data_IF_437505070343
#
_entry.id   IF_437505070343
#
_cell.length_a   1.000
_cell.length_b   1.000
_cell.length_c   1.000
_cell.angle_alpha   90.00
_cell.angle_beta   90.00
_cell.angle_gamma   90.00
#
_symmetry.space_group_name_H-M   'P 1'
#
loop_
_entity.id
_entity.type
_entity.pdbx_description
1 polymer ?
#
# COMPACT_ATOMS: atom_id res chain seq x y z
N UNK A 1 33.52 8.85 -24.82
CA UNK A 1 32.97 10.00 -25.77
C UNK A 1 32.07 9.92 -24.35
N UNK A 2 31.84 12.08 -24.32
CA UNK A 2 30.96 12.38 -22.97
C UNK A 2 29.39 12.78 -23.71
N UNK A 3 28.52 12.33 -22.68
CA UNK A 3 27.46 12.15 -22.62
C UNK A 3 26.89 13.60 -22.36
N UNK A 4 26.69 14.36 -23.50
CA UNK A 4 26.00 15.84 -23.03
C UNK A 4 24.82 15.88 -22.13
N UNK A 5 24.49 15.97 -20.65
CA UNK A 5 23.38 16.00 -20.42
C UNK A 5 22.70 17.33 -20.13
N UNK A 6 21.65 17.70 -21.37
CA UNK A 6 21.36 18.93 -20.93
C UNK A 6 19.89 19.01 -20.36
N UNK A 7 20.90 19.56 -19.21
CA UNK A 7 19.43 20.24 -17.95
C UNK A 7 18.34 21.14 -18.33
N UNK A 8 17.05 20.69 -18.27
CA UNK A 8 15.82 21.35 -18.86
C UNK A 8 15.24 20.94 -17.85
N UNK A 9 15.26 22.22 -17.00
CA UNK A 9 14.32 22.26 -15.98
C UNK A 9 13.70 21.08 -15.14
N UNK A 10 13.63 21.20 -13.54
CA UNK A 10 14.14 20.70 -11.93
C UNK A 10 12.49 19.35 -11.85
N UNK A 11 12.24 19.18 -12.92
CA UNK A 11 11.45 17.54 -12.97
C UNK A 11 12.34 16.58 -13.37
N UNK A 12 13.15 15.43 -12.42
CA UNK A 12 13.95 14.70 -13.00
C UNK A 12 13.25 13.50 -13.64
N UNK A 13 12.69 13.58 -15.15
CA UNK A 13 12.21 12.58 -15.75
C UNK A 13 13.33 11.79 -16.30
N UNK A 14 13.54 10.62 -15.83
CA UNK A 14 14.62 9.85 -15.93
C UNK A 14 13.99 8.34 -16.53
N UNK A 15 14.26 8.33 -17.60
CA UNK A 15 13.81 7.45 -18.70
C UNK A 15 14.60 6.82 -19.24
N UNK A 16 15.19 5.39 -18.59
CA UNK A 16 16.23 4.79 -19.31
C UNK A 16 16.18 3.21 -19.16
N UNK A 17 16.04 2.90 -20.26
CA UNK A 17 16.07 1.07 -20.39
C UNK A 17 17.50 0.33 -19.88
N UNK A 18 16.69 -0.56 -18.78
CA UNK A 18 17.47 -1.74 -18.59
C UNK A 18 17.85 -2.05 -19.75
N UNK A 19 19.30 -3.07 -19.72
CA UNK A 19 19.51 -3.89 -20.62
C UNK A 19 19.01 -4.65 -21.65
N UNK A 20 17.94 -5.31 -20.02
CA UNK A 20 16.76 -6.26 -20.32
C UNK A 20 15.53 -6.03 -20.76
N UNK A 21 15.28 -4.51 -21.02
CA UNK A 21 13.79 -4.34 -21.52
C UNK A 21 12.92 -4.12 -20.77
N UNK A 22 13.28 -3.68 -19.30
CA UNK A 22 12.47 -3.21 -17.86
C UNK A 22 12.37 -1.75 -18.41
N UNK A 23 11.48 -1.34 -18.30
CA UNK A 23 11.09 0.53 -17.95
C UNK A 23 11.36 0.88 -16.82
N UNK A 24 11.76 1.59 -16.61
CA UNK A 24 11.93 2.20 -15.37
C UNK A 24 11.76 3.66 -15.29
N UNK A 25 10.55 4.26 -15.20
CA UNK A 25 10.40 5.27 -15.13
C UNK A 25 10.64 5.80 -14.00
N UNK A 26 11.28 6.79 -13.82
CA UNK A 26 12.28 7.29 -12.54
C UNK A 26 11.80 8.54 -12.60
N UNK A 27 10.60 9.45 -12.15
CA UNK A 27 9.86 10.39 -12.12
C UNK A 27 9.99 11.07 -10.67
N UNK A 28 10.71 12.83 -10.26
CA UNK A 28 10.39 13.54 -9.30
C UNK A 28 8.76 13.78 -9.15
N UNK A 29 8.29 12.92 -8.33
CA UNK A 29 6.44 12.69 -8.19
C UNK A 29 6.64 14.19 -7.02
N UNK A 30 6.25 15.15 -7.80
CA UNK A 30 6.02 16.53 -7.08
C UNK A 30 4.64 16.16 -7.17
N UNK A 31 3.86 16.55 -5.66
CA UNK A 31 2.22 16.19 -5.15
C UNK A 31 1.87 14.73 -5.83
N UNK A 32 2.51 13.91 -5.47
CA UNK A 32 2.04 12.81 -5.92
C UNK A 32 1.75 12.00 -7.36
N UNK A 33 2.10 13.30 -8.55
CA UNK A 33 1.73 13.19 -9.99
C UNK A 33 2.75 13.30 -10.79
N UNK A 34 3.22 13.53 -12.33
CA UNK A 34 3.60 13.49 -13.06
C UNK A 34 2.96 14.53 -13.81
N UNK A 35 3.56 15.23 -14.47
CA UNK A 35 3.29 16.12 -15.07
C UNK A 35 4.38 16.49 -16.67
N UNK A 36 3.71 15.76 -17.83
CA UNK A 36 4.41 16.08 -18.93
C UNK A 36 3.89 16.35 -20.11
N UNK A 37 4.32 17.26 -21.01
CA UNK A 37 4.31 17.53 -22.03
C UNK A 37 3.33 16.50 -23.24
N UNK A 38 2.70 17.15 -24.27
CA UNK A 38 2.39 16.17 -24.93
C UNK A 38 4.08 15.46 -26.03
N UNK A 39 4.96 16.36 -25.92
CA UNK A 39 6.25 16.09 -26.70
C UNK A 39 7.34 15.32 -26.12
N UNK A 40 6.97 15.25 -24.50
CA UNK A 40 7.79 14.40 -23.38
C UNK A 40 7.20 13.03 -24.11
N UNK A 41 5.84 12.84 -23.75
CA UNK A 41 5.37 11.90 -23.99
C UNK A 41 5.42 10.83 -25.76
N UNK A 42 5.79 12.10 -26.58
CA UNK A 42 6.19 11.58 -27.73
C UNK A 42 7.72 10.65 -27.64
N UNK A 43 8.49 11.31 -26.97
CA UNK A 43 9.54 10.96 -27.05
C UNK A 43 10.33 9.41 -26.52
N UNK A 44 9.01 9.63 -24.96
CA UNK A 44 9.05 8.29 -24.24
C UNK A 44 8.56 7.07 -24.59
N UNK A 45 6.97 7.41 -25.84
CA UNK A 45 6.60 6.08 -26.07
C UNK A 45 6.93 6.16 -28.16
N UNK A 46 8.01 6.82 -27.99
CA UNK A 46 8.91 6.95 -29.63
C UNK A 46 7.86 6.65 -30.69
N UNK A 47 7.15 7.93 -30.93
CA UNK A 47 5.91 8.39 -31.69
C UNK A 47 5.72 9.55 -31.92
N UNK A 48 5.37 10.55 -33.17
CA UNK A 48 5.05 11.57 -33.56
C UNK A 48 4.34 12.01 -32.28
N UNK A 49 4.88 13.34 -32.06
CA UNK A 49 3.69 14.40 -31.15
C UNK A 49 2.31 14.55 -31.30
N UNK A 50 2.32 14.46 -32.91
CA UNK A 50 0.99 14.58 -33.14
C UNK A 50 0.05 13.14 -33.52
N UNK A 51 0.35 12.16 -33.11
CA UNK A 51 -0.20 10.87 -32.44
C UNK A 51 -0.47 11.02 -31.19
N UNK A 52 0.53 11.39 -30.47
CA UNK A 52 0.25 11.50 -29.19
C UNK A 52 -1.23 12.27 -28.66
N UNK A 53 -0.96 13.83 -29.05
CA UNK A 53 -2.31 14.97 -28.91
C UNK A 53 -3.45 14.68 -29.32
N UNK A 54 -3.24 13.36 -30.79
CA UNK A 54 -4.75 12.64 -31.27
C UNK A 54 -5.13 11.65 -30.19
N UNK A 55 -4.15 11.11 -29.30
CA UNK A 55 -4.76 10.25 -28.53
C UNK A 55 -4.97 10.84 -27.18
N UNK A 56 -4.37 11.98 -26.78
CA UNK A 56 -4.99 12.71 -25.37
C UNK A 56 -6.28 13.43 -25.95
N UNK A 57 -6.35 14.00 -27.10
CA UNK A 57 -7.83 14.45 -27.23
C UNK A 57 -9.25 13.61 -27.37
N UNK A 58 -8.51 11.53 -27.73
CA UNK A 58 -9.82 10.70 -27.61
C UNK A 58 -9.39 10.94 -26.37
N UNK A 59 -8.69 10.59 -25.40
CA UNK A 59 -9.03 10.18 -24.09
C UNK A 59 -10.24 11.28 -23.55
N UNK A 60 -10.25 12.37 -23.69
CA UNK A 60 -10.86 13.43 -23.26
C UNK A 60 -12.54 13.42 -23.76
N UNK A 61 -12.58 13.06 -25.00
CA UNK A 61 -13.22 13.06 -26.15
C UNK A 61 -14.35 12.09 -25.37
N UNK A 62 -13.57 10.52 -25.05
CA UNK A 62 -14.07 9.33 -24.87
C UNK A 62 -14.77 9.54 -23.35
N UNK A 63 -14.63 10.58 -22.84
CA UNK A 63 -14.90 10.82 -21.55
C UNK A 63 -14.11 9.94 -20.56
N UNK A 64 -13.22 9.19 -20.68
CA UNK A 64 -12.11 8.35 -20.03
C UNK A 64 -11.80 9.22 -18.97
N UNK A 65 -11.24 10.43 -19.32
CA UNK A 65 -10.84 11.47 -17.73
C UNK A 65 -10.91 13.01 -18.30
N UNK A 66 -11.30 13.94 -17.51
CA UNK A 66 -11.80 14.65 -17.52
C UNK A 66 -10.66 15.83 -17.38
N UNK A 67 -11.10 17.06 -18.59
CA UNK A 67 -10.20 18.00 -18.92
C UNK A 67 -9.42 19.15 -17.72
N UNK A 68 -10.34 19.29 -16.84
CA UNK A 68 -9.62 20.27 -15.93
C UNK A 68 -9.19 20.11 -14.24
N UNK A 69 -9.16 18.11 -14.21
CA UNK A 69 -8.15 17.97 -13.55
C UNK A 69 -7.09 17.33 -13.48
N UNK A 70 -7.18 16.90 -15.37
CA UNK A 70 -6.03 16.42 -15.83
C UNK A 70 -4.90 17.14 -16.34
N UNK A 71 -5.19 18.91 -17.12
CA UNK A 71 -4.57 19.31 -17.73
C UNK A 71 -4.22 20.61 -17.23
N UNK A 72 -3.17 20.85 -17.15
CA UNK A 72 -2.31 21.94 -16.60
C UNK A 72 -1.66 23.13 -17.36
N UNK A 73 -2.00 24.41 -17.54
CA UNK A 73 -1.15 25.54 -18.98
C UNK A 73 -0.53 26.00 -17.92
N UNK A 74 0.87 26.17 -18.63
CA UNK A 74 2.07 27.10 -18.62
C UNK A 74 2.54 27.91 -19.05
N UNK A 75 2.71 29.09 -18.92
CA UNK A 75 2.84 30.42 -19.83
C UNK A 75 4.91 29.95 -19.89
N UNK A 76 5.57 30.43 -20.96
CA UNK A 76 6.61 30.16 -21.36
C UNK A 76 6.78 31.48 -21.99
N UNK A 77 7.94 31.93 -21.32
CA UNK A 77 8.59 33.44 -21.92
C UNK A 77 9.05 32.94 -22.80
N UNK A 78 8.40 33.30 -24.64
CA UNK A 78 9.20 33.42 -25.41
C UNK A 78 7.93 32.46 -26.46
N UNK A 79 7.66 32.19 -25.90
CA UNK A 79 6.43 31.14 -26.06
C UNK A 79 4.85 31.69 -26.53
N UNK A 80 4.46 31.96 -28.05
CA UNK A 80 3.02 32.57 -28.16
C UNK A 80 1.77 31.81 -27.55
N UNK A 81 2.20 30.47 -27.02
CA UNK A 81 0.82 30.08 -26.79
C UNK A 81 1.49 29.35 -25.12
N UNK A 82 0.45 28.72 -24.22
CA UNK A 82 0.72 28.03 -23.35
C UNK A 82 0.75 26.76 -23.41
N UNK A 83 1.85 26.32 -22.89
CA UNK A 83 2.11 24.85 -22.84
C UNK A 83 1.44 23.89 -21.88
N UNK A 84 0.77 22.95 -22.37
CA UNK A 84 -0.15 22.16 -21.91
C UNK A 84 1.01 20.95 -21.44
N UNK A 85 0.81 20.40 -19.93
CA UNK A 85 1.14 19.50 -18.98
C UNK A 85 0.34 18.64 -18.55
N UNK A 86 0.01 17.46 -18.67
CA UNK A 86 -0.81 16.11 -18.47
C UNK A 86 -0.44 15.56 -17.27
N UNK A 87 -1.32 15.02 -16.82
CA UNK A 87 -0.81 14.31 -15.88
C UNK A 87 -0.76 12.90 -15.62
N UNK A 88 -0.30 11.73 -14.43
CA UNK A 88 0.08 10.97 -15.02
C UNK A 88 -1.06 9.59 -15.20
N UNK A 89 -2.25 10.05 -15.38
CA UNK A 89 -3.56 9.06 -15.59
C UNK A 89 -3.45 9.30 -17.25
N UNK A 90 -3.18 10.86 -17.46
CA UNK A 90 -3.52 10.92 -19.14
C UNK A 90 -2.09 10.15 -20.02
N UNK A 91 -1.45 10.01 -18.95
CA UNK A 91 -0.18 9.53 -19.68
C UNK A 91 0.01 8.02 -19.76
N UNK A 92 -1.20 7.28 -18.32
CA UNK A 92 -0.93 5.87 -18.60
C UNK A 92 -1.88 5.47 -19.39
N UNK A 93 -2.67 6.29 -19.89
CA UNK A 93 -4.48 6.04 -20.76
C UNK A 93 -3.26 6.09 -22.31
N UNK A 94 -2.52 7.22 -22.12
CA UNK A 94 -2.11 7.35 -23.56
C UNK A 94 -1.15 6.03 -24.20
N UNK A 95 -0.07 5.51 -22.73
CA UNK A 95 0.60 4.47 -23.06
C UNK A 95 -0.41 3.26 -23.23
N UNK A 96 -1.58 2.91 -22.60
CA UNK A 96 -2.39 1.92 -23.68
C UNK A 96 -2.69 2.37 -24.84
N UNK A 97 -2.37 3.59 -25.32
CA UNK A 97 -3.36 3.79 -27.02
C UNK A 97 -2.23 3.97 -27.69
N UNK A 98 -1.35 4.14 -27.66
CA UNK A 98 -0.08 4.13 -28.54
C UNK A 98 0.46 2.41 -29.04
N UNK A 99 0.49 2.99 -30.35
CA UNK A 99 1.48 1.59 -31.17
C UNK A 99 2.14 2.28 -31.55
N UNK A 100 3.37 1.84 -30.35
CA UNK A 100 4.71 1.67 -31.19
C UNK A 100 5.38 0.63 -30.12
N UNK A 101 6.91 0.08 -30.33
CA UNK A 101 7.43 -1.16 -29.27
C UNK A 101 7.78 -0.41 -27.98
N UNK A 102 7.96 0.33 -27.83
CA UNK A 102 7.61 1.25 -26.18
C UNK A 102 6.38 1.39 -25.76
N UNK A 103 5.31 1.31 -26.16
CA UNK A 103 3.89 0.94 -25.76
C UNK A 103 3.55 -0.22 -25.85
N UNK A 104 4.13 -1.32 -26.67
CA UNK A 104 4.44 -2.99 -26.18
C UNK A 104 4.99 -3.10 -24.82
N UNK A 105 5.84 -2.46 -24.86
CA UNK A 105 6.19 -2.99 -23.71
C UNK A 105 5.78 -2.27 -22.30
N UNK A 106 5.35 -1.07 -22.40
CA UNK A 106 4.57 -0.47 -21.33
C UNK A 106 3.79 -1.11 -20.93
N UNK A 107 2.04 -1.75 -21.93
CA UNK A 107 1.66 -2.69 -21.72
C UNK A 107 1.86 -3.79 -21.53
N UNK A 108 3.14 -4.56 -21.63
CA UNK A 108 3.36 -5.84 -20.95
C UNK A 108 3.39 -5.50 -19.48
N UNK A 109 4.57 -4.75 -18.72
CA UNK A 109 5.02 -4.24 -17.95
C UNK A 109 3.91 -4.27 -16.95
N UNK A 110 2.95 -3.31 -17.65
CA UNK A 110 1.54 -2.81 -17.14
C UNK A 110 0.80 -4.29 -16.59
N UNK A 111 0.82 -5.12 -17.66
CA UNK A 111 0.07 -6.57 -17.52
C UNK A 111 0.43 -7.35 -16.15
N UNK A 112 1.99 -7.48 -15.98
CA UNK A 112 2.45 -7.75 -15.30
C UNK A 112 2.47 -7.70 -13.72
N UNK A 113 2.30 -6.04 -13.47
CA UNK A 113 1.89 -5.63 -12.37
C UNK A 113 0.26 -6.21 -12.19
N UNK A 114 -0.74 -5.43 -12.99
CA UNK A 114 -1.34 -5.96 -12.79
C UNK A 114 -1.66 -7.66 -12.37
N UNK A 115 -1.46 -8.30 -12.70
CA UNK A 115 -1.70 -9.63 -12.86
C UNK A 115 -0.98 -10.41 -11.70
N UNK A 116 0.07 -9.65 -10.76
CA UNK A 116 0.88 -10.24 -9.37
C UNK A 116 -0.10 -9.47 -8.94
N UNK A 117 -0.75 -8.56 -8.79
CA UNK A 117 -1.97 -7.67 -7.68
C UNK A 117 -3.11 -8.54 -8.03
N UNK A 118 -3.88 -8.88 -8.90
CA UNK A 118 -4.69 -10.41 -8.76
C UNK A 118 -4.17 -11.43 -8.29
N UNK A 119 -2.93 -11.75 -8.30
CA UNK A 119 -2.55 -13.07 -8.12
C UNK A 119 -2.12 -13.14 -6.47
N UNK A 120 -1.80 -12.42 -5.93
CA UNK A 120 -0.93 -12.30 -4.73
C UNK A 120 -1.93 -11.23 -3.78
N UNK A 121 -1.88 -10.15 -4.32
CA UNK A 121 -3.26 -9.29 -3.51
C UNK A 121 -2.19 -7.20 -3.42
N UNK A 122 -1.13 -7.88 -3.94
CA UNK A 122 -0.15 -6.49 -3.66
C UNK A 122 1.34 -6.61 -4.92
N UNK A 123 1.58 -5.20 -5.22
CA UNK A 123 2.46 -5.43 -6.51
C UNK A 123 3.24 -4.39 -5.55
N UNK A 124 5.06 -4.60 -6.23
CA UNK A 124 5.97 -4.01 -5.07
C UNK A 124 7.03 -3.27 -6.09
N UNK A 125 7.64 -2.20 -6.34
CA UNK A 125 9.15 -2.29 -6.24
C UNK A 125 10.29 -2.01 -5.60
N UNK A 126 10.75 -3.84 -5.17
CA UNK A 126 11.65 -3.95 -4.36
C UNK A 126 12.62 -2.63 -4.79
N UNK A 127 13.65 -2.91 -5.62
CA UNK A 127 14.82 -1.62 -6.23
C UNK A 127 14.36 -0.06 -5.56
N UNK A 128 13.27 0.06 -5.88
CA UNK A 128 12.73 1.82 -5.61
C UNK A 128 13.04 1.67 -4.05
N UNK A 129 12.45 0.98 -3.48
CA UNK A 129 12.18 1.04 -2.04
C UNK A 129 13.51 0.43 -0.86
N UNK A 130 14.35 -0.13 -1.66
CA UNK A 130 15.85 -0.11 -1.29
C UNK A 130 16.48 1.09 -1.54
N UNK A 131 16.42 1.24 -2.35
CA UNK A 131 17.34 2.53 -2.97
C UNK A 131 16.94 3.99 -2.54
N UNK A 132 16.21 4.63 -2.60
CA UNK A 132 15.24 5.80 -2.23
C UNK A 132 14.69 5.70 -1.11
N UNK A 133 15.13 4.75 0.17
CA UNK A 133 14.51 4.37 1.45
C UNK A 133 13.14 4.54 1.85
N UNK A 134 12.56 4.37 0.26
CA UNK A 134 11.37 4.37 0.68
C UNK A 134 10.35 5.12 1.12
N UNK A 135 10.81 6.19 1.73
CA UNK A 135 10.13 7.95 1.93
C UNK A 135 9.15 7.46 3.48
N UNK A 136 7.63 8.22 2.64
CA UNK A 136 6.55 8.69 3.52
C UNK A 136 5.83 7.21 3.24
N UNK A 137 5.78 6.89 2.10
CA UNK A 137 5.04 5.64 1.48
C UNK A 137 5.78 3.73 2.00
N UNK A 138 6.76 4.05 2.52
CA UNK A 138 7.35 2.74 3.10
C UNK A 138 6.75 2.50 4.50
N UNK A 139 6.49 3.40 5.07
CA UNK A 139 6.25 3.47 6.49
C UNK A 139 4.62 3.44 6.45
N UNK A 140 3.83 3.78 5.29
CA UNK A 140 2.49 4.07 5.14
C UNK A 140 2.44 2.47 4.92
N UNK A 141 2.79 1.49 3.79
CA UNK A 141 2.83 0.21 3.52
C UNK A 141 2.92 -0.42 4.96
N UNK A 142 4.05 -0.57 5.59
CA UNK A 142 4.51 -1.02 7.11
C UNK A 142 3.46 -1.15 8.05
N UNK A 143 2.77 0.57 7.85
CA UNK A 143 1.23 0.35 8.77
C UNK A 143 0.35 -0.41 8.06
N UNK A 144 0.42 -0.49 7.22
CA UNK A 144 -0.99 -1.75 6.11
C UNK A 144 -0.57 -2.69 6.56
N UNK A 145 0.55 -3.21 6.52
CA UNK A 145 1.16 -4.61 7.16
C UNK A 145 0.82 -4.96 8.02
N UNK A 146 1.17 -4.20 9.02
CA UNK A 146 0.84 -4.02 10.66
C UNK A 146 -0.62 -4.07 10.66
N UNK A 147 -1.50 -3.50 10.46
CA UNK A 147 -3.06 -3.77 10.62
C UNK A 147 -3.80 -4.91 9.95
N UNK A 148 -3.05 -5.36 8.94
CA UNK A 148 -3.30 -6.33 8.31
C UNK A 148 -2.96 -7.68 9.13
N UNK A 149 -1.63 -7.75 9.47
CA UNK A 149 -1.47 -8.94 10.52
C UNK A 149 -2.26 -8.54 12.01
N UNK A 150 -2.49 -7.20 12.24
CA UNK A 150 -3.29 -7.36 13.56
C UNK A 150 -4.54 -7.63 13.65
N UNK A 151 -5.53 -8.07 12.80
CA UNK A 151 -6.77 -8.47 12.05
C UNK A 151 -6.62 -9.57 13.32
N UNK A 152 -7.54 -10.24 13.87
CA UNK A 152 -8.05 -10.74 15.18
C UNK A 152 -7.28 -12.08 14.78
N UNK A 153 -8.38 -12.61 13.83
CA UNK A 153 -8.16 -13.76 12.31
C UNK A 153 -6.29 -13.84 11.67
N UNK A 154 -5.94 -13.20 11.38
CA UNK A 154 -4.79 -13.66 11.05
C UNK A 154 -3.49 -13.45 11.96
N UNK A 155 -3.43 -12.49 13.35
CA UNK A 155 -2.91 -12.45 14.49
C UNK A 155 -3.02 -14.14 15.51
N UNK A 156 -4.47 -14.58 15.23
CA UNK A 156 -4.71 -16.16 15.73
C UNK A 156 -3.99 -16.98 14.83
N UNK A 157 -4.05 -16.92 13.12
CA UNK A 157 -3.54 -17.67 12.27
C UNK A 157 -1.68 -17.78 12.74
N UNK A 158 -1.02 -16.82 13.02
CA UNK A 158 0.40 -16.63 13.47
C UNK A 158 0.64 -16.95 14.27
N UNK A 159 -0.15 -16.76 15.37
CA UNK A 159 0.23 -17.55 16.98
C UNK A 159 -0.58 -19.03 16.12
N UNK A 160 -0.90 -19.52 15.84
CA UNK A 160 -1.20 -21.16 15.72
C UNK A 160 -0.01 -21.56 14.59
N UNK A 161 0.37 -21.09 13.84
CA UNK A 161 1.56 -21.27 13.07
C UNK A 161 3.11 -21.31 13.86
N UNK A 162 3.08 -20.83 14.63
CA UNK A 162 4.53 -20.26 15.65
C UNK A 162 4.23 -21.58 16.62
N UNK A 163 2.91 -21.55 17.37
CA UNK A 163 2.96 -22.39 18.19
C UNK A 163 2.88 -23.95 17.67
N UNK A 164 2.45 -24.42 16.69
CA UNK A 164 2.04 -25.46 16.41
C UNK A 164 3.97 -26.16 15.79
N UNK A 165 4.41 -25.09 16.15
CA UNK A 165 6.03 -25.55 16.32
C UNK A 165 6.55 -26.14 17.98
N UNK A 166 5.35 -25.75 18.73
CA UNK A 166 5.30 -25.84 20.21
C UNK A 166 5.05 -27.70 20.15
N UNK A 167 5.34 -28.45 20.79
CA UNK A 167 5.43 -29.94 20.63
C UNK A 167 4.34 -30.19 21.60
N UNK A 168 3.41 -29.44 21.90
CA UNK A 168 2.32 -30.07 22.86
C UNK A 168 0.75 -29.03 22.24
N UNK A 169 1.06 -29.00 21.17
CA UNK A 169 -0.19 -27.89 20.59
C UNK A 169 -1.32 -28.42 20.10
N UNK A 170 -2.85 -28.51 20.92
CA UNK A 170 -3.69 -28.98 19.83
C UNK A 170 -4.82 -27.36 20.02
N UNK A 171 -5.04 -26.84 18.99
CA UNK A 171 -6.01 -26.13 18.64
C UNK A 171 -7.69 -25.89 19.17
N UNK A 172 -7.99 -27.28 19.28
CA UNK A 172 -8.94 -27.33 20.38
C UNK A 172 -8.89 -27.72 21.44
N UNK A 173 -7.88 -27.69 22.26
CA UNK A 173 -7.77 -28.20 23.51
C UNK A 173 -7.99 -26.09 24.57
N UNK A 174 -8.98 -26.56 25.42
CA UNK A 174 -9.13 -25.71 26.38
C UNK A 174 -8.21 -24.89 26.74
N UNK A 175 -7.03 -25.53 27.43
CA UNK A 175 -5.67 -24.88 27.66
C UNK A 175 -5.12 -23.93 26.49
N UNK A 176 -5.61 -24.02 25.19
CA UNK A 176 -4.89 -23.64 24.39
C UNK A 176 -5.59 -22.19 24.37
N UNK A 177 -6.73 -22.49 24.17
CA UNK A 177 -7.69 -21.22 23.89
C UNK A 177 -7.78 -20.70 25.24
N UNK A 178 -7.37 -20.85 26.36
CA UNK A 178 -7.65 -20.40 27.53
C UNK A 178 -5.93 -19.17 27.38
N UNK A 179 -5.45 -20.15 27.27
CA UNK A 179 -3.98 -19.24 26.69
C UNK A 179 -3.90 -17.85 25.93
N UNK A 180 -4.69 -18.18 25.11
CA UNK A 180 -5.04 -17.61 24.02
C UNK A 180 -5.36 -15.70 24.35
N UNK A 181 -6.48 -16.35 25.17
CA UNK A 181 -7.28 -15.28 25.79
C UNK A 181 -6.52 -14.46 26.72
N UNK A 182 -5.70 -15.53 27.38
CA UNK A 182 -4.86 -14.61 28.15
C UNK A 182 -3.40 -13.85 27.89
N UNK A 183 -2.72 -14.02 26.65
CA UNK A 183 -1.43 -13.47 25.96
C UNK A 183 -2.92 -12.13 25.15
N UNK A 184 -3.96 -12.28 24.49
CA UNK A 184 -4.88 -11.60 24.19
C UNK A 184 -5.01 -10.11 24.84
N UNK A 185 -5.19 -10.50 26.26
CA UNK A 185 -5.49 -9.65 27.27
C UNK A 185 -4.44 -8.90 28.13
N UNK A 186 -3.32 -9.63 27.99
CA UNK A 186 -2.44 -9.20 28.19
C UNK A 186 -1.61 -7.61 27.01
N UNK A 187 -2.16 -7.89 25.73
CA UNK A 187 -1.59 -7.26 25.06
C UNK A 187 -2.82 -6.05 24.65
N UNK A 188 -4.02 -6.07 24.71
CA UNK A 188 -5.14 -5.08 25.35
C UNK A 188 -4.43 -4.45 26.61
N UNK A 189 -4.17 -4.71 27.46
CA UNK A 189 -4.11 -4.01 28.67
C UNK A 189 -2.32 -3.42 28.56
N UNK A 190 -1.98 -3.69 28.34
CA UNK A 190 -0.19 -3.37 27.75
C UNK A 190 -0.52 -2.01 26.75
N UNK A 191 -1.47 -2.31 26.08
CA UNK A 191 -1.83 -1.36 24.90
C UNK A 191 -2.95 -0.09 25.32
N UNK A 192 -4.10 -0.05 26.36
CA UNK A 192 -4.50 1.40 26.80
C UNK A 192 -5.14 0.42 28.15
N UNK A 193 -4.58 -0.29 29.20
CA UNK A 193 -4.95 -0.88 30.44
C UNK A 193 -6.24 -1.29 30.91
N UNK A 194 -7.08 -1.84 29.20
CA UNK A 194 -7.90 -2.44 29.95
C UNK A 194 -7.90 -4.20 29.06
N UNK A 195 -8.45 -5.23 29.87
CA UNK A 195 -8.64 -6.47 28.81
C UNK A 195 -9.70 -6.23 27.64
N UNK A 196 -9.63 -7.09 26.81
CA UNK A 196 -10.83 -7.10 25.70
C UNK A 196 -12.44 -6.85 25.97
N UNK A 197 -12.61 -7.85 27.05
CA UNK A 197 -13.81 -7.76 27.37
C UNK A 197 -14.37 -6.22 28.18
N UNK A 198 -13.26 -5.60 29.42
CA UNK A 198 -13.40 -4.25 29.69
C UNK A 198 -13.87 -3.39 28.84
N UNK A 199 -12.78 -3.52 27.49
CA UNK A 199 -12.91 -2.53 26.48
C UNK A 199 -14.65 -2.36 26.14
N UNK A 200 -14.84 -3.77 25.50
CA UNK A 200 -16.15 -4.23 25.52
C UNK A 200 -17.41 -3.09 26.24
N UNK A 201 -17.28 -3.41 27.48
CA UNK A 201 -18.03 -3.33 28.63
C UNK A 201 -17.64 -1.80 28.81
N UNK A 202 -17.04 -1.26 28.82
CA UNK A 202 -16.68 0.52 29.27
C UNK A 202 -17.52 1.24 28.04
N UNK A 203 -17.20 0.71 26.72
CA UNK A 203 -16.85 1.69 25.75
C UNK A 203 -18.67 1.40 24.71
N UNK A 204 -18.51 0.51 25.03
CA UNK A 204 -20.04 -0.20 24.00
C UNK A 204 -21.19 0.57 24.74
N UNK A 205 -21.74 1.32 23.67
CA UNK A 205 -22.77 2.52 24.57
C UNK A 205 -24.08 2.88 23.15
N UNK A 206 -24.98 2.11 23.53
CA UNK A 206 -26.27 2.48 22.88
C UNK A 206 -26.85 4.09 22.69
N UNK A 207 -26.38 5.10 23.26
CA UNK A 207 -26.66 6.57 22.96
C UNK A 207 -25.33 6.82 22.21
N UNK A 208 -24.53 6.24 22.15
CA UNK A 208 -23.48 6.41 20.51
C UNK A 208 -23.54 6.05 19.21
N UNK A 209 -23.34 7.04 18.23
CA UNK A 209 -23.60 6.51 17.07
C UNK A 209 -22.69 5.27 17.40
N UNK A 210 -23.39 4.48 16.02
CA UNK A 210 -22.52 3.05 15.79
C UNK A 210 -22.43 2.01 17.03
N UNK A 211 -22.66 2.19 18.35
CA UNK A 211 -22.46 1.74 19.42
C UNK A 211 -21.29 1.90 20.18
N UNK A 212 -20.59 3.13 19.84
CA UNK A 212 -19.17 3.20 20.26
C UNK A 212 -17.99 2.71 19.23
N UNK A 213 -18.50 2.11 18.15
CA UNK A 213 -17.59 1.70 17.14
C UNK A 213 -16.97 2.80 16.42
N UNK A 214 -15.55 2.67 16.70
CA UNK A 214 -14.41 3.18 16.10
C UNK A 214 -14.18 2.95 14.56
N UNK A 215 -14.33 1.72 14.11
CA UNK A 215 -13.42 1.12 13.01
C UNK A 215 -14.70 -0.26 12.83
N UNK A 216 -15.41 -0.93 11.73
CA UNK A 216 -16.16 -1.62 11.24
C UNK A 216 -16.02 -1.66 9.44
N UNK A 217 -16.77 -3.47 9.16
CA UNK A 217 -16.59 -3.25 7.83
C UNK A 217 -17.74 -2.98 7.22
N UNK A 218 -18.02 -1.98 6.40
CA UNK A 218 -19.09 -1.73 5.60
C UNK A 218 -19.74 -0.30 5.86
N UNK A 219 -21.21 -0.40 5.50
CA UNK A 219 -21.34 0.93 5.90
C UNK A 219 -21.99 0.84 6.96
N UNK A 220 -22.72 -0.13 7.57
CA UNK A 220 -23.17 -0.19 8.91
C UNK A 220 -22.30 -1.49 9.83
N UNK A 221 -22.60 -1.24 10.88
CA UNK A 221 -21.86 -1.90 11.99
C UNK A 221 -22.76 -3.95 12.11
N UNK A 222 -21.91 -4.79 11.87
CA UNK A 222 -22.46 -5.97 12.15
C UNK A 222 -22.51 -6.35 13.43
N UNK A 223 -23.37 -7.46 13.45
CA UNK A 223 -23.60 -8.13 15.50
C UNK A 223 -21.99 -8.52 15.69
N UNK A 224 -21.37 -9.10 14.42
CA UNK A 224 -20.10 -9.56 14.74
C UNK A 224 -18.94 -8.43 15.05
N UNK A 225 -18.97 -7.50 14.55
CA UNK A 225 -18.15 -6.08 15.02
C UNK A 225 -18.43 -5.64 16.30
N UNK A 226 -19.54 -6.04 16.82
CA UNK A 226 -19.96 -5.59 18.24
C UNK A 226 -19.17 -6.41 19.29
N UNK A 227 -18.76 -7.46 18.82
CA UNK A 227 -17.80 -8.74 19.72
C UNK A 227 -16.50 -8.37 20.04
N UNK A 228 -15.73 -7.33 19.06
CA UNK A 228 -14.64 -7.15 18.54
C UNK A 228 -14.30 -5.76 19.34
N UNK A 229 -13.44 -6.20 20.30
CA UNK A 229 -13.01 -5.24 21.54
C UNK A 229 -11.93 -3.45 20.04
N UNK A 230 -11.20 -4.38 19.23
CA UNK A 230 -10.11 -3.55 18.63
C UNK A 230 -11.21 -2.46 18.49
N UNK A 231 -12.18 -2.93 17.81
CA UNK A 231 -13.34 -2.20 16.90
C UNK A 231 -13.79 -0.49 17.78
N UNK A 232 -13.33 -1.09 19.12
CA UNK A 232 -13.46 0.39 19.96
C UNK A 232 -12.36 1.56 20.54
N UNK A 233 -11.60 1.11 19.66
CA UNK A 233 -10.08 1.45 20.05
C UNK A 233 -9.76 3.17 19.40
N UNK A 234 -9.32 4.11 19.77
CA UNK A 234 -8.53 4.92 18.88
C UNK A 234 -7.41 4.75 18.01
N UNK A 235 -7.15 5.59 16.83
CA UNK A 235 -5.98 5.26 16.15
C UNK A 235 -4.95 4.96 16.92
N UNK A 236 -4.61 5.63 17.71
CA UNK A 236 -3.69 5.80 18.79
C UNK A 236 -3.28 4.11 19.48
N UNK A 237 -3.96 3.77 20.55
CA UNK A 237 -4.66 2.44 21.01
C UNK A 237 -4.11 1.28 19.66
N UNK A 238 -4.97 1.58 19.13
CA UNK A 238 -4.52 -0.02 17.70
C UNK A 238 -3.49 0.49 17.08
N UNK A 239 -2.79 1.53 16.90
CA UNK A 239 -1.32 1.38 16.51
C UNK A 239 -0.32 1.14 17.51
N UNK A 240 -0.37 1.25 18.93
CA UNK A 240 -0.23 0.67 20.06
C UNK A 240 -0.21 -0.72 20.10
N UNK A 241 -1.33 -1.12 20.20
CA UNK A 241 -1.51 -2.76 20.35
C UNK A 241 -0.79 -3.64 18.99
N UNK A 242 -1.07 -2.92 18.03
CA UNK A 242 -0.56 -3.45 16.78
C UNK A 242 1.16 -3.34 16.61
N UNK A 243 1.47 -1.98 17.58
CA UNK A 243 3.31 -2.64 17.85
C UNK A 243 3.35 -3.32 18.52
N UNK A 244 2.96 -3.59 19.57
CA UNK A 244 3.21 -4.52 20.73
C UNK A 244 3.02 -5.90 20.26
N UNK A 245 2.13 -5.88 19.25
CA UNK A 245 1.43 -7.36 18.87
C UNK A 245 3.03 -7.82 17.87
N UNK A 246 3.14 -6.91 17.20
CA UNK A 246 4.34 -7.20 15.88
C UNK A 246 5.82 -7.86 17.07
N UNK A 247 5.74 -6.99 17.96
CA UNK A 247 7.50 -6.83 18.93
C UNK A 247 7.41 -8.12 19.08
N UNK A 248 6.14 -8.40 19.81
CA UNK A 248 6.11 -10.33 19.92
C UNK A 248 6.55 -11.64 19.56
N UNK A 249 5.61 -11.17 18.23
CA UNK A 249 5.90 -12.27 16.97
C UNK A 249 7.64 -12.26 16.77
N UNK A 250 7.91 -10.95 16.12
CA UNK A 250 9.22 -11.18 15.92
C UNK A 250 10.49 -11.37 16.94
N UNK A 251 9.92 -11.70 18.02
CA UNK A 251 10.81 -11.99 19.22
C UNK A 251 11.10 -13.41 18.96
N UNK A 252 9.16 -13.91 19.08
CA UNK A 252 9.03 -15.59 18.94
C UNK A 252 9.45 -16.37 18.28
N UNK A 253 9.43 -15.81 16.51
CA UNK A 253 10.25 -16.18 15.71
C UNK A 253 11.63 -15.71 15.78
N UNK A 254 12.31 -15.79 16.76
CA UNK A 254 13.56 -15.34 16.86
C UNK A 254 14.17 -16.41 18.03
N UNK A 255 13.21 -16.52 19.07
CA UNK A 255 13.20 -17.88 19.53
C UNK A 255 12.89 -19.10 19.11
N UNK A 256 12.31 -19.58 18.23
CA UNK A 256 12.05 -20.22 17.05
C UNK A 256 13.36 -20.89 16.33
N UNK A 257 13.79 -19.91 15.74
CA UNK A 257 14.57 -19.71 14.71
C UNK A 257 16.25 -20.37 16.22
N UNK A 258 15.75 -20.06 17.37
CA UNK A 258 17.08 -20.61 18.37
C UNK A 258 16.94 -22.05 18.66
N UNK A 259 15.87 -22.50 18.26
CA UNK A 259 15.32 -24.06 18.44
C UNK A 259 15.00 -23.84 20.26
N UNK A 260 14.77 -22.92 20.82
CA UNK A 260 14.80 -22.70 21.93
C UNK A 260 13.31 -23.22 21.73
N UNK A 261 12.78 -24.99 22.78
CA UNK A 261 11.33 -24.86 22.78
C UNK A 261 10.32 -23.88 23.65
N UNK A 262 9.33 -23.59 22.99
CA UNK A 262 8.57 -22.70 23.75
C UNK A 262 7.40 -24.09 23.89
N UNK A 263 6.68 -24.14 25.31
CA UNK A 263 5.46 -24.66 25.60
C UNK A 263 4.17 -23.67 26.31
N UNK A 264 3.45 -24.17 25.91
CA UNK A 264 1.89 -23.40 26.36
C UNK A 264 1.85 -23.55 27.85
N UNK A 265 2.66 -24.55 28.75
CA UNK A 265 2.11 -24.49 29.94
C UNK A 265 2.69 -23.52 30.23
N UNK A 266 2.41 -22.73 31.10
CA UNK A 266 2.89 -21.89 31.95
C UNK A 266 3.61 -22.05 33.10
N UNK A 267 4.53 -22.35 33.52
CA UNK A 267 5.09 -23.00 34.79
C UNK A 267 4.48 -22.08 36.15
#
# INVERSE_FOLDING_TARGET
MKSEITKINDSELIIYESKDGNIKLDVNFENETVWLTANQMAQIFNRDEKVIRKHINNVFNDGELDRENNTQKVRVDGVKQPVSYYNLDVVISVGYRVKSLEGVRFRKWATERIKEYIIKGYTMDDERLKNLGGGKYFYELLNRIKDIRSSEKVLYRQVLDLYATAIDYNPKAAETIKFFKMVQNKFHYAAHGNTAAEVIYNRADSNKPFMGLTSFKGELPSINDIEIAKNYLTEEELKMLNNLVSGYFDFAEFQAMKHKTMRMKII
#
